data_IF_106277800473
#
_entry.id   IF_106277800473
#
_cell.length_a   1.000
_cell.length_b   1.000
_cell.length_c   1.000
_cell.angle_alpha   90.00
_cell.angle_beta   90.00
_cell.angle_gamma   90.00
#
_symmetry.space_group_name_H-M   'P 1'
#
loop_
_entity.id
_entity.type
_entity.pdbx_description
1 polymer ?
#
# COMPACT_ATOMS: atom_id res chain seq x y z
N UNK A 1 -0.09 42.55 -31.59
CA UNK A 1 -1.57 42.77 -30.71
C UNK A 1 -2.66 41.73 -31.08
N UNK A 2 -2.45 40.01 -30.57
CA UNK A 2 -2.81 39.74 -28.83
C UNK A 2 -4.32 39.78 -28.69
N UNK A 3 -5.12 38.52 -28.27
CA UNK A 3 -4.73 37.24 -28.15
C UNK A 3 -5.42 36.76 -27.86
N UNK A 4 -5.36 35.20 -27.93
CA UNK A 4 -5.37 34.09 -27.28
C UNK A 4 -7.34 34.08 -26.36
N UNK A 5 -8.10 33.59 -26.33
CA UNK A 5 -8.05 32.35 -25.45
C UNK A 5 -9.61 31.52 -26.12
N UNK A 6 -9.30 30.20 -25.63
CA UNK A 6 -10.43 29.14 -25.88
C UNK A 6 -10.06 28.19 -24.38
N UNK A 7 -11.33 28.28 -24.00
CA UNK A 7 -10.58 27.42 -22.84
C UNK A 7 -11.99 26.66 -22.61
N UNK A 8 -11.96 25.16 -22.31
CA UNK A 8 -13.05 24.50 -22.59
C UNK A 8 -13.75 23.86 -21.16
N UNK A 9 -13.45 24.38 -20.28
CA UNK A 9 -13.69 23.99 -19.10
C UNK A 9 -14.49 25.16 -17.97
N UNK A 10 -15.92 25.77 -17.91
CA UNK A 10 -16.95 25.61 -17.82
C UNK A 10 -18.02 24.72 -16.53
N UNK A 11 -17.79 25.15 -15.82
CA UNK A 11 -19.01 24.26 -14.81
C UNK A 11 -20.48 24.49 -14.87
N UNK A 12 -21.01 23.69 -15.37
CA UNK A 12 -22.58 24.08 -15.41
C UNK A 12 -23.22 23.61 -13.91
N UNK A 13 -24.03 24.55 -13.77
CA UNK A 13 -24.92 24.78 -12.48
C UNK A 13 -26.25 23.51 -12.83
N UNK A 14 -26.94 23.37 -11.68
CA UNK A 14 -27.54 22.57 -11.49
C UNK A 14 -29.02 22.11 -11.96
N UNK A 15 -29.61 20.88 -12.53
CA UNK A 15 -30.85 20.97 -12.81
C UNK A 15 -31.82 20.04 -12.07
N UNK A 16 -32.88 20.18 -11.60
CA UNK A 16 -33.99 20.22 -10.63
C UNK A 16 -34.76 18.84 -10.42
N UNK A 17 -35.17 18.74 -9.28
CA UNK A 17 -36.31 17.51 -8.89
C UNK A 17 -36.91 17.36 -10.20
N UNK A 18 -37.48 16.32 -9.93
CA UNK A 18 -38.45 15.04 -10.62
C UNK A 18 -39.38 14.17 -9.66
N UNK A 19 -40.70 14.21 -9.72
CA UNK A 19 -41.28 13.24 -8.24
C UNK A 19 -41.30 12.08 -9.05
N UNK A 20 -42.01 11.05 -7.61
CA UNK A 20 -42.37 9.55 -7.70
C UNK A 20 -43.60 9.43 -8.28
N UNK A 21 -44.23 8.32 -9.31
CA UNK A 21 -44.89 7.72 -9.32
C UNK A 21 -45.28 6.81 -8.59
N UNK A 22 -45.56 6.50 -7.43
CA UNK A 22 -46.17 5.24 -7.18
C UNK A 22 -46.52 4.13 -7.91
N UNK A 23 -46.38 2.75 -8.37
CA UNK A 23 -47.02 2.01 -8.84
C UNK A 23 -46.39 0.33 -8.01
N UNK A 24 -47.21 0.06 -6.90
CA UNK A 24 -47.62 -1.22 -6.16
C UNK A 24 -47.38 -2.54 -6.99
N UNK A 25 -46.74 -3.15 -7.47
CA UNK A 25 -46.58 -4.55 -7.50
C UNK A 25 -46.34 -5.44 -6.89
N UNK A 26 -46.68 -6.05 -5.95
CA UNK A 26 -46.48 -7.27 -5.14
C UNK A 26 -45.34 -8.45 -5.22
N UNK A 27 -44.03 -8.04 -5.33
CA UNK A 27 -42.93 -9.43 -5.64
C UNK A 27 -42.93 -9.78 -4.20
N UNK A 28 -43.38 -11.33 -4.43
CA UNK A 28 -42.88 -11.67 -3.08
C UNK A 28 -41.17 -12.38 -2.92
N UNK A 29 -40.91 -11.85 -1.99
CA UNK A 29 -39.02 -12.12 -1.99
C UNK A 29 -38.64 -13.25 -2.42
N UNK A 30 -38.60 -13.88 -3.22
CA UNK A 30 -37.16 -14.27 -3.73
C UNK A 30 -36.28 -14.31 -2.69
N UNK A 31 -35.37 -15.26 -2.65
CA UNK A 31 -34.07 -15.34 -1.56
C UNK A 31 -33.36 -14.85 -2.38
N UNK A 32 -32.05 -13.52 -2.08
CA UNK A 32 -31.00 -13.39 -2.44
C UNK A 32 -30.37 -14.48 -2.24
N UNK A 33 -30.38 -14.82 -3.25
CA UNK A 33 -28.90 -16.09 -3.10
C UNK A 33 -27.66 -15.68 -3.01
N UNK A 34 -26.69 -16.13 -1.50
CA UNK A 34 -25.84 -15.14 -0.96
C UNK A 34 -24.71 -15.61 -2.19
N UNK A 35 -24.70 -14.94 -3.10
CA UNK A 35 -23.43 -15.10 -3.97
C UNK A 35 -22.10 -15.03 -3.11
N UNK A 36 -21.10 -15.98 -3.01
CA UNK A 36 -20.09 -15.72 -2.21
C UNK A 36 -19.37 -14.81 -2.44
N UNK A 37 -18.45 -14.06 -1.07
CA UNK A 37 -17.34 -13.12 -0.93
C UNK A 37 -16.69 -13.64 -2.18
N UNK A 38 -16.31 -11.73 -3.20
CA UNK A 38 -15.19 -11.45 -4.03
C UNK A 38 -14.76 -10.53 -4.17
N UNK A 39 -13.23 -10.24 -3.97
CA UNK A 39 -12.57 -9.19 -3.27
C UNK A 39 -12.55 -8.56 -4.81
N UNK A 40 -13.10 -9.54 -5.64
CA UNK A 40 -12.68 -8.43 -7.19
C UNK A 40 -13.56 -7.78 -7.53
N UNK A 41 -15.03 -8.12 -6.97
CA UNK A 41 -16.84 -7.24 -7.26
C UNK A 41 -16.35 -6.15 -6.40
N UNK A 42 -15.49 -5.63 -5.19
CA UNK A 42 -15.14 -4.57 -4.56
C UNK A 42 -15.16 -3.02 -5.26
N UNK A 43 -15.64 -2.42 -5.51
CA UNK A 43 -15.74 -1.09 -5.86
C UNK A 43 -14.87 -0.25 -5.03
N UNK A 44 -14.56 -0.58 -3.66
CA UNK A 44 -13.43 0.08 -2.75
C UNK A 44 -13.02 -0.54 -1.61
N UNK A 45 -11.88 -0.97 -1.43
CA UNK A 45 -11.06 -1.97 -0.22
C UNK A 45 -11.16 -1.09 0.98
N UNK A 46 -11.39 -2.10 1.70
CA UNK A 46 -12.12 -1.52 3.30
C UNK A 46 -11.67 -2.64 4.53
N UNK A 47 -11.05 -2.24 5.60
CA UNK A 47 -10.97 -3.27 6.57
C UNK A 47 -11.64 -4.48 6.49
N UNK A 48 -12.75 -4.47 6.37
CA UNK A 48 -14.18 -5.43 6.34
C UNK A 48 -14.01 -6.25 5.13
N UNK A 49 -13.91 -6.04 3.98
CA UNK A 49 -13.39 -6.65 2.69
C UNK A 49 -11.85 -7.52 2.44
N UNK A 50 -11.38 -6.95 3.73
CA UNK A 50 -9.53 -8.01 3.47
C UNK A 50 -9.98 -8.81 5.47
N UNK A 51 -10.74 -8.79 5.96
CA UNK A 51 -11.50 -9.77 6.70
C UNK A 51 -12.35 -10.89 6.51
N UNK A 52 -12.96 -10.25 5.47
CA UNK A 52 -13.61 -11.18 4.79
C UNK A 52 -13.05 -12.28 3.98
N UNK A 53 -11.90 -11.46 3.12
CA UNK A 53 -11.23 -12.25 2.05
C UNK A 53 -10.17 -13.54 3.29
N UNK A 54 -9.99 -13.31 4.43
CA UNK A 54 -9.15 -14.00 4.78
C UNK A 54 -10.59 -14.91 5.26
N UNK A 55 -11.80 -14.57 5.70
CA UNK A 55 -12.75 -16.18 6.00
C UNK A 55 -13.20 -16.78 4.92
N UNK A 56 -13.26 -16.29 3.56
CA UNK A 56 -13.34 -16.86 2.36
C UNK A 56 -11.86 -17.84 1.59
N UNK A 57 -10.86 -17.38 2.66
CA UNK A 57 -9.38 -18.01 1.61
C UNK A 57 -9.68 -17.46 0.52
N UNK A 58 -9.56 -16.51 0.09
CA UNK A 58 -9.69 -15.69 -0.94
C UNK A 58 -7.87 -14.92 -0.57
N UNK A 59 -7.17 -14.79 -1.64
CA UNK A 59 -5.88 -13.74 -1.14
C UNK A 59 -5.81 -12.44 -1.85
N UNK A 60 -5.02 -12.03 -1.26
CA UNK A 60 -5.44 -9.79 -1.83
C UNK A 60 -3.83 -9.43 -1.95
N UNK A 61 -3.89 -8.77 -2.87
CA UNK A 61 -2.49 -8.05 -3.12
C UNK A 61 -2.06 -6.86 -2.54
N UNK A 62 -0.95 -6.56 -2.31
CA UNK A 62 -0.46 -5.05 -2.11
C UNK A 62 1.17 -5.10 -2.96
N UNK A 63 1.00 -4.00 -3.65
CA UNK A 63 2.02 -3.29 -3.73
C UNK A 63 2.50 -2.01 -2.96
N UNK A 64 3.48 -1.42 -3.16
CA UNK A 64 4.06 -0.32 -3.00
C UNK A 64 3.60 0.50 -3.89
N UNK A 65 3.59 1.98 -3.85
CA UNK A 65 2.94 2.99 -4.60
C UNK A 65 3.48 4.18 -3.98
N UNK A 66 4.09 4.99 -5.04
CA UNK A 66 4.77 6.43 -4.70
C UNK A 66 4.26 7.47 -5.57
N UNK A 67 3.44 7.11 -6.31
CA UNK A 67 3.21 8.32 -7.44
C UNK A 67 1.69 8.35 -7.91
N UNK A 68 1.19 9.39 -8.65
CA UNK A 68 -0.30 9.12 -9.36
C UNK A 68 -0.74 8.50 -10.49
N UNK A 69 0.82 8.10 -11.42
CA UNK A 69 0.40 7.66 -12.47
C UNK A 69 0.35 6.11 -12.17
N UNK A 70 1.34 5.78 -11.55
CA UNK A 70 1.30 4.17 -11.15
C UNK A 70 0.31 3.91 -10.05
N UNK A 71 -0.39 4.79 -9.62
CA UNK A 71 -1.58 4.68 -8.56
C UNK A 71 -2.79 3.94 -9.63
N UNK A 72 -2.89 4.94 -10.60
CA UNK A 72 -3.69 4.49 -11.53
C UNK A 72 -3.95 3.29 -12.37
N UNK A 73 -2.43 2.87 -12.58
CA UNK A 73 -2.24 1.98 -12.99
C UNK A 73 -2.39 0.60 -12.06
N UNK A 74 -1.74 0.72 -10.72
CA UNK A 74 -2.34 -0.40 -10.26
C UNK A 74 -3.81 -0.64 -9.93
N UNK A 75 -4.11 0.45 -9.82
CA UNK A 75 -5.55 0.42 -9.59
C UNK A 75 -6.86 0.05 -10.54
N UNK A 76 -6.21 0.63 -11.17
CA UNK A 76 -7.22 -0.61 -12.73
C UNK A 76 -6.65 -1.92 -12.90
N UNK A 77 -5.46 -2.42 -12.43
CA UNK A 77 -5.18 -3.70 -12.22
C UNK A 77 -5.38 -4.89 -11.39
N UNK A 78 -6.35 -3.84 -10.29
CA UNK A 78 -7.12 -4.71 -9.33
C UNK A 78 -6.32 -4.85 -8.11
N UNK A 79 -4.83 -4.12 -7.77
CA UNK A 79 -4.28 -4.70 -6.44
C UNK A 79 -5.25 -3.84 -5.66
N UNK A 80 -5.42 -4.45 -4.72
CA UNK A 80 -6.23 -4.43 -3.10
C UNK A 80 -5.49 -3.20 -2.54
N UNK A 81 -4.67 -3.36 -2.31
CA UNK A 81 -3.79 -2.29 -0.89
C UNK A 81 -2.09 -1.31 -2.07
N UNK A 82 -2.59 -0.51 -1.73
CA UNK A 82 -1.00 0.47 -2.00
C UNK A 82 -0.34 0.76 -1.02
N UNK A 83 1.21 0.72 -0.76
CA UNK A 83 1.45 1.09 0.38
C UNK A 83 2.26 2.05 -0.23
N UNK A 84 2.17 3.24 0.25
CA UNK A 84 3.16 4.55 0.24
C UNK A 84 4.40 4.22 1.71
N UNK A 85 5.00 3.28 1.34
CA UNK A 85 6.13 2.76 1.98
C UNK A 85 7.50 3.37 2.32
N UNK A 86 7.93 3.53 3.54
CA UNK A 86 9.29 4.02 3.88
C UNK A 86 10.60 3.23 2.82
N UNK A 87 10.32 2.42 2.54
CA UNK A 87 11.22 1.79 1.33
C UNK A 87 11.23 3.19 0.19
N UNK A 88 10.07 4.13 0.32
CA UNK A 88 10.40 5.34 -0.70
C UNK A 88 11.98 5.91 -0.61
N UNK A 89 12.36 5.88 0.84
CA UNK A 89 13.46 6.46 1.28
C UNK A 89 15.09 5.75 -0.19
N UNK A 90 14.39 4.41 -0.21
CA UNK A 90 15.20 3.92 -1.22
C UNK A 90 15.62 4.22 -2.71
N UNK A 91 14.05 3.94 -2.92
CA UNK A 91 13.39 3.59 -4.59
C UNK A 91 13.15 4.63 -4.68
N UNK A 92 12.84 5.84 -4.19
CA UNK A 92 12.17 7.31 -4.93
C UNK A 92 13.58 8.24 -4.61
N UNK A 93 13.89 8.39 -3.61
CA UNK A 93 14.71 9.89 -3.09
C UNK A 93 16.41 9.36 -2.98
N UNK A 94 17.00 7.82 -3.26
CA UNK A 94 18.45 6.81 -3.35
C UNK A 94 19.07 7.29 -2.02
N UNK A 95 17.92 7.34 -1.06
CA UNK A 95 18.92 7.29 0.35
C UNK A 95 19.43 5.69 0.47
N UNK A 96 20.64 5.71 1.39
CA UNK A 96 21.05 4.76 1.82
C UNK A 96 20.27 3.65 2.89
N UNK A 97 19.70 4.53 3.88
CA UNK A 97 18.57 3.44 4.70
C UNK A 97 17.44 4.44 4.30
N UNK A 98 15.94 3.08 4.90
CA UNK A 98 14.71 4.12 5.28
C UNK A 98 14.45 4.80 6.69
N UNK A 99 15.78 4.88 7.50
CA UNK A 99 15.80 5.62 8.75
C UNK A 99 15.80 7.32 8.37
N UNK A 100 16.42 7.48 7.32
CA UNK A 100 16.75 9.28 6.65
C UNK A 100 15.07 9.81 6.44
N UNK A 101 14.71 8.95 5.91
CA UNK A 101 13.30 9.89 5.38
C UNK A 101 12.12 10.30 6.07
N UNK A 102 11.96 11.45 5.93
CA UNK A 102 10.73 12.20 6.80
C UNK A 102 9.45 11.71 6.56
N UNK A 103 8.85 12.67 7.77
CA UNK A 103 6.78 12.49 7.19
C UNK A 103 6.66 12.95 6.67
N UNK A 104 7.44 14.62 6.36
CA UNK A 104 7.03 15.78 5.21
C UNK A 104 7.26 15.26 3.82
N UNK A 105 8.39 14.68 4.02
CA UNK A 105 8.94 13.85 2.55
C UNK A 105 7.70 12.81 2.23
N UNK A 106 6.99 11.82 3.30
CA UNK A 106 5.95 11.05 3.35
C UNK A 106 4.58 11.73 2.45
N UNK A 107 4.34 12.29 3.26
CA UNK A 107 2.92 13.35 2.98
C UNK A 107 2.70 13.63 1.56
N UNK A 108 3.67 14.53 0.55
CA UNK A 108 3.35 14.40 -0.32
C UNK A 108 3.28 13.01 -1.88
N UNK A 109 4.33 11.94 -1.15
CA UNK A 109 3.58 10.71 -2.16
C UNK A 109 2.51 10.26 -2.00
N UNK A 110 2.11 10.37 -0.40
CA UNK A 110 0.90 9.86 -0.01
C UNK A 110 -0.44 10.45 -0.56
N UNK A 111 -0.49 11.67 -0.99
CA UNK A 111 -1.45 12.62 -1.72
C UNK A 111 -1.31 12.45 -2.91
N UNK A 112 0.09 12.31 -3.25
CA UNK A 112 -0.35 11.95 -4.98
C UNK A 112 -0.54 10.26 -5.23
N UNK A 113 -0.51 9.09 -4.55
CA UNK A 113 -1.04 8.13 -4.52
C UNK A 113 -2.80 8.01 -4.16
N UNK A 114 -2.93 8.75 -3.10
CA UNK A 114 -4.35 9.41 -2.79
C UNK A 114 -5.21 9.29 -4.06
N UNK A 115 -4.95 10.40 -4.84
CA UNK A 115 -5.32 10.70 -5.84
C UNK A 115 -5.73 9.83 -7.21
N UNK A 116 -4.97 9.22 -7.17
CA UNK A 116 -4.82 7.85 -8.26
C UNK A 116 -5.27 6.94 -7.90
N UNK A 117 -5.79 6.40 -6.39
CA UNK A 117 -6.44 5.09 -6.60
C UNK A 117 -7.93 5.10 -5.99
N UNK A 118 -8.48 4.94 -6.86
CA UNK A 118 -10.09 4.84 -6.78
C UNK A 118 -10.69 3.49 -5.97
N UNK A 119 -10.60 2.00 -5.95
CA UNK A 119 -10.33 1.38 -5.81
C UNK A 119 -9.91 0.85 -4.40
N UNK A 120 -8.54 1.08 -4.50
CA UNK A 120 -7.91 0.39 -3.70
C UNK A 120 -7.90 0.92 -2.27
N UNK A 121 -7.00 0.00 -1.11
CA UNK A 121 -7.02 0.64 0.15
C UNK A 121 -5.34 1.32 0.05
N UNK A 122 -5.53 2.51 -0.01
CA UNK A 122 -3.89 3.42 0.43
C UNK A 122 -3.72 3.22 1.77
N UNK A 123 -2.94 2.50 2.46
CA UNK A 123 -1.97 2.41 3.32
C UNK A 123 -0.68 3.34 3.34
N UNK A 124 -0.32 4.40 4.46
CA UNK A 124 0.94 5.27 4.44
C UNK A 124 1.68 4.25 5.63
N UNK A 125 3.21 4.28 5.63
CA UNK A 125 4.39 4.38 6.76
C UNK A 125 4.44 5.41 7.62
N UNK A 126 4.18 5.02 9.19
CA UNK A 126 5.18 5.86 9.88
C UNK A 126 6.31 6.19 9.86
N UNK A 127 7.49 6.86 8.98
CA UNK A 127 8.70 6.80 9.22
C UNK A 127 9.29 6.79 10.42
N UNK A 128 10.74 6.58 10.50
CA UNK A 128 11.48 6.17 11.62
C UNK A 128 11.33 7.62 12.59
N UNK A 129 11.55 7.78 13.96
CA UNK A 129 11.73 8.71 14.56
C UNK A 129 10.11 9.78 14.79
N UNK A 130 8.88 9.27 13.99
CA UNK A 130 7.51 9.93 13.99
C UNK A 130 6.67 9.34 14.73
N UNK A 131 7.15 7.89 15.57
CA UNK A 131 6.00 7.69 16.48
C UNK A 131 6.59 6.96 17.42
N UNK A 132 8.15 6.50 17.38
CA UNK A 132 8.83 6.06 18.93
C UNK A 132 8.51 6.74 20.09
N UNK A 133 8.65 8.47 20.11
CA UNK A 133 8.56 9.25 21.18
C UNK A 133 7.17 8.66 22.13
N UNK A 134 6.22 8.42 22.05
CA UNK A 134 5.01 8.03 22.53
C UNK A 134 3.96 8.38 22.04
N UNK A 135 2.87 7.19 22.37
CA UNK A 135 1.46 7.23 21.50
C UNK A 135 0.69 8.35 21.47
N UNK A 136 1.05 9.48 21.71
CA UNK A 136 0.28 11.10 21.45
C UNK A 136 1.38 11.56 20.08
N UNK A 137 2.36 11.31 20.07
CA UNK A 137 3.51 11.76 18.62
C UNK A 137 2.83 10.35 17.71
N UNK A 138 2.73 9.43 17.71
CA UNK A 138 2.23 8.13 17.08
C UNK A 138 0.96 8.36 16.13
N UNK A 139 0.09 8.58 16.70
CA UNK A 139 -1.84 9.78 16.77
C UNK A 139 -1.22 11.02 15.61
N UNK A 140 -0.83 11.82 16.59
CA UNK A 140 -0.45 13.07 15.72
C UNK A 140 -0.02 12.86 14.21
N UNK A 141 1.57 11.92 13.89
CA UNK A 141 2.02 12.37 13.07
C UNK A 141 1.06 10.85 12.00
N UNK A 142 0.25 9.85 12.32
CA UNK A 142 -0.88 9.54 11.78
C UNK A 142 -1.84 10.20 11.15
N UNK A 143 -2.39 11.26 12.34
CA UNK A 143 -3.33 12.07 11.80
C UNK A 143 -2.37 12.64 10.69
N UNK A 144 -1.65 13.59 10.28
CA UNK A 144 -0.81 13.87 8.92
C UNK A 144 -1.38 13.52 7.71
N UNK A 145 -0.74 11.95 7.84
CA UNK A 145 -0.98 11.27 6.73
C UNK A 145 -2.16 11.20 6.53
N UNK A 146 -3.15 10.94 7.39
CA UNK A 146 -4.77 10.97 6.62
C UNK A 146 -5.11 11.99 6.34
N UNK A 147 -4.52 13.22 6.80
CA UNK A 147 -5.63 14.63 6.12
C UNK A 147 -5.12 15.28 5.65
N UNK A 148 -3.76 14.82 5.61
CA UNK A 148 -2.67 16.03 4.50
C UNK A 148 -2.07 14.93 3.45
N UNK A 149 -2.33 13.98 3.39
CA UNK A 149 -1.85 12.61 2.47
C UNK A 149 -3.27 11.71 1.77
N UNK A 150 -4.17 11.97 2.49
CA UNK A 150 -5.42 11.20 2.30
C UNK A 150 -5.25 9.98 2.16
N UNK A 151 -3.88 9.27 3.37
CA UNK A 151 -4.10 7.45 3.50
C UNK A 151 -5.60 6.94 3.95
N UNK A 152 -5.74 6.22 3.66
CA UNK A 152 -6.86 5.28 4.04
C UNK A 152 -6.32 4.59 5.93
N UNK A 153 -5.52 4.36 5.79
CA UNK A 153 -5.11 3.28 7.13
C UNK A 153 -3.09 3.47 7.35
N UNK A 154 -2.92 3.20 8.31
CA UNK A 154 -1.08 3.64 8.51
C UNK A 154 -0.27 2.40 9.00
N UNK A 155 0.56 2.29 8.33
CA UNK A 155 1.35 0.83 8.88
C UNK A 155 2.09 1.35 10.16
N UNK A 156 2.81 1.12 11.09
CA UNK A 156 3.52 1.06 12.04
C UNK A 156 4.48 -0.07 11.95
N UNK A 157 5.59 -0.08 12.34
CA UNK A 157 7.20 -1.43 12.97
C UNK A 157 6.80 -0.89 14.34
N UNK A 158 6.60 -2.28 14.88
CA UNK A 158 5.77 -2.28 16.29
C UNK A 158 6.52 -3.92 16.82
N UNK A 159 6.61 -3.90 18.25
CA UNK A 159 6.23 -5.48 19.23
C UNK A 159 5.34 -4.95 20.04
N UNK A 160 5.20 -6.09 20.95
CA UNK A 160 4.44 -6.22 22.34
C UNK A 160 4.48 -5.41 23.34
N UNK A 161 5.71 -4.16 23.13
CA UNK A 161 5.90 -3.30 23.91
C UNK A 161 5.16 -2.29 23.38
N UNK A 162 5.16 -1.99 22.73
CA UNK A 162 4.15 -0.68 21.72
C UNK A 162 2.70 -0.76 21.46
N UNK A 163 2.10 -1.64 22.10
CA UNK A 163 0.52 -2.00 21.61
C UNK A 163 -0.35 -0.78 22.69
N UNK A 164 0.55 -0.04 23.29
CA UNK A 164 -0.13 1.28 23.89
C UNK A 164 0.08 2.21 22.67
N UNK A 165 0.79 2.31 21.51
CA UNK A 165 0.62 2.93 20.22
C UNK A 165 0.00 2.94 19.50
N UNK A 166 -0.41 1.40 19.12
CA UNK A 166 -1.87 1.00 18.19
C UNK A 166 -2.88 1.30 18.92
N UNK A 167 -3.32 1.02 20.02
CA UNK A 167 -4.07 0.97 20.65
C UNK A 167 -4.88 3.12 20.79
N UNK A 168 -3.50 3.79 21.02
CA UNK A 168 -3.63 5.02 20.70
C UNK A 168 -4.10 5.36 19.34
N UNK A 169 -4.00 5.27 18.50
CA UNK A 169 -3.93 5.44 16.85
C UNK A 169 -5.41 4.23 16.41
N UNK A 170 -6.04 3.49 16.99
CA UNK A 170 -6.97 2.91 16.61
C UNK A 170 -7.87 3.85 17.62
N UNK A 171 -7.93 4.11 18.55
CA UNK A 171 -8.73 4.89 19.43
C UNK A 171 -8.95 6.01 18.92
N UNK A 172 -7.80 6.52 18.07
CA UNK A 172 -8.15 8.18 17.48
C UNK A 172 -9.20 7.94 15.72
N UNK A 173 -9.19 6.49 15.81
CA UNK A 173 -10.26 6.25 14.25
C UNK A 173 -9.35 5.74 13.40
N UNK A 174 -8.13 5.26 13.48
CA UNK A 174 -7.37 5.34 12.36
C UNK A 174 -7.12 3.69 12.15
N UNK A 175 -7.51 3.29 11.14
CA UNK A 175 -6.81 1.76 10.73
C UNK A 175 -5.61 1.65 10.55
N UNK A 176 -5.16 0.75 11.43
CA UNK A 176 -3.82 0.31 11.88
C UNK A 176 -3.31 -0.80 11.05
N UNK A 177 -2.36 -1.11 10.41
CA UNK A 177 -1.38 -2.42 9.94
C UNK A 177 -0.39 -2.86 10.86
N UNK A 178 -0.43 -3.48 11.65
CA UNK A 178 1.30 -3.57 12.14
C UNK A 178 1.69 -4.28 11.86
N UNK A 179 3.21 -4.15 11.52
CA UNK A 179 4.51 -4.71 11.07
C UNK A 179 5.11 -5.50 12.03
N UNK A 180 5.85 -6.92 11.69
CA UNK A 180 6.40 -7.58 12.97
C UNK A 180 7.32 -8.44 12.49
N UNK A 181 8.21 -8.90 12.44
CA UNK A 181 9.03 -9.49 12.08
C UNK A 181 10.84 -8.84 11.82
N UNK A 182 11.16 -9.00 10.56
CA UNK A 182 12.41 -7.89 10.06
C UNK A 182 11.34 -6.61 10.22
N UNK A 183 11.92 -5.86 11.03
CA UNK A 183 11.78 -4.41 10.62
C UNK A 183 12.54 -3.25 10.54
N UNK A 184 12.76 -3.00 9.19
CA UNK A 184 13.80 -1.99 8.54
C UNK A 184 14.24 -0.99 9.73
N UNK A 185 13.38 -0.19 9.67
CA UNK A 185 13.60 1.21 10.87
C UNK A 185 14.10 0.44 12.10
N UNK A 186 14.46 -0.85 12.30
CA UNK A 186 15.38 -1.40 13.39
C UNK A 186 16.75 -1.98 12.84
N UNK A 187 17.04 -1.75 11.97
CA UNK A 187 18.19 -2.92 10.77
C UNK A 187 19.38 -2.72 11.71
N UNK A 188 20.26 -1.54 12.11
CA UNK A 188 20.92 -1.20 13.15
C UNK A 188 20.73 -2.34 14.40
N UNK A 189 19.53 -2.01 15.38
CA UNK A 189 19.64 -3.05 16.10
C UNK A 189 19.44 -5.09 16.00
N UNK A 190 18.52 -5.10 14.91
CA UNK A 190 18.67 -6.36 14.36
C UNK A 190 19.88 -6.88 13.88
N UNK A 191 20.67 -6.11 13.57
CA UNK A 191 22.58 -6.23 12.81
C UNK A 191 21.75 -6.74 11.58
N UNK A 192 21.33 -5.76 10.65
CA UNK A 192 21.18 -5.95 9.04
C UNK A 192 20.10 -6.72 9.29
N UNK A 193 19.76 -6.90 7.19
CA UNK A 193 18.95 -8.06 6.69
C UNK A 193 18.95 -9.33 7.31
N UNK A 194 18.20 -9.62 8.56
CA UNK A 194 18.31 -10.99 8.83
C UNK A 194 17.47 -11.61 9.07
N UNK A 195 17.39 -12.76 8.56
CA UNK A 195 15.87 -13.66 8.66
C UNK A 195 15.36 -13.97 10.16
N UNK A 196 14.35 -13.50 10.94
CA UNK A 196 13.46 -13.76 11.98
C UNK A 196 12.86 -14.75 11.86
N UNK A 197 12.42 -15.30 13.37
CA UNK A 197 11.64 -16.24 13.77
C UNK A 197 12.20 -17.63 13.62
N UNK A 198 13.82 -17.91 13.59
CA UNK A 198 13.85 -19.16 13.91
C UNK A 198 14.28 -19.45 15.48
N UNK A 199 14.13 -20.64 15.39
CA UNK A 199 14.35 -20.98 17.33
C UNK A 199 13.18 -20.52 18.17
N UNK A 200 13.45 -19.88 19.64
CA UNK A 200 13.06 -18.66 20.43
C UNK A 200 12.69 -17.80 19.95
N UNK A 201 13.32 -17.04 18.70
CA UNK A 201 13.01 -16.13 17.96
C UNK A 201 11.21 -15.94 17.22
N UNK A 202 11.04 -17.18 17.19
CA UNK A 202 9.66 -17.46 16.29
C UNK A 202 8.42 -17.46 17.79
N UNK A 203 8.78 -17.15 18.40
CA UNK A 203 7.75 -17.53 20.36
C UNK A 203 7.76 -15.82 19.83
N UNK A 204 8.57 -14.82 19.75
CA UNK A 204 8.75 -13.25 20.32
C UNK A 204 7.89 -12.78 18.99
N UNK A 205 7.93 -13.54 17.69
CA UNK A 205 7.20 -12.76 16.64
C UNK A 205 5.51 -13.11 16.77
N UNK A 206 5.26 -14.32 17.03
CA UNK A 206 3.78 -15.07 17.55
C UNK A 206 3.20 -14.07 18.44
N UNK A 207 3.87 -13.80 19.73
CA UNK A 207 3.52 -12.69 20.78
C UNK A 207 3.22 -11.44 20.08
N UNK A 208 4.44 -11.09 19.81
CA UNK A 208 3.84 -9.59 19.29
C UNK A 208 3.25 -9.29 17.98
N UNK A 209 2.95 -10.24 17.35
CA UNK A 209 1.76 -10.14 16.50
C UNK A 209 0.54 -10.04 17.02
N UNK A 210 0.13 -11.22 17.71
CA UNK A 210 -0.96 -11.42 18.71
C UNK A 210 -1.30 -10.54 19.57
N UNK A 211 -0.50 -9.40 20.46
CA UNK A 211 -0.53 -8.62 20.96
C UNK A 211 -1.19 -7.15 19.88
N UNK A 212 -0.42 -7.05 19.09
CA UNK A 212 -0.72 -5.84 18.04
C UNK A 212 -1.84 -5.78 17.68
N UNK A 213 -2.36 -7.74 17.06
CA UNK A 213 -3.60 -7.97 17.07
C UNK A 213 -5.22 -7.47 17.88
N UNK A 214 -4.47 -7.64 18.71
CA UNK A 214 -5.39 -7.52 20.44
C UNK A 214 -5.06 -6.03 20.49
N UNK A 215 -4.29 -5.46 20.52
CA UNK A 215 -4.47 -3.94 20.64
C UNK A 215 -5.32 -3.25 19.23
N UNK A 216 -5.61 -3.67 18.68
CA UNK A 216 -6.54 -3.29 17.76
C UNK A 216 -6.21 -3.23 16.23
N UNK A 217 -4.98 -3.53 15.65
CA UNK A 217 -4.66 -3.77 14.59
C UNK A 217 -5.74 -4.63 13.47
N UNK A 218 -5.56 -4.20 12.52
CA UNK A 218 -6.68 -5.00 11.12
C UNK A 218 -5.89 -5.69 10.52
N UNK A 219 -5.04 -5.53 10.58
CA UNK A 219 -4.01 -6.65 9.57
C UNK A 219 -2.88 -6.65 10.19
N UNK A 220 -1.56 -7.84 10.10
CA UNK A 220 -0.30 -8.03 10.55
C UNK A 220 0.40 -8.27 8.92
N UNK A 221 1.60 -7.67 8.81
CA UNK A 221 2.80 -7.76 7.98
C UNK A 221 3.63 -8.34 8.89
N UNK A 222 4.15 -9.27 7.74
CA UNK A 222 5.19 -10.57 8.49
C UNK A 222 6.40 -10.45 7.35
N UNK A 223 7.51 -9.33 8.07
CA UNK A 223 8.79 -9.02 7.22
C UNK A 223 9.81 -10.57 7.34
N UNK A 224 10.33 -11.45 6.61
CA UNK A 224 11.52 -12.16 6.54
C UNK A 224 11.72 -13.09 7.43
N UNK A 225 10.51 -13.59 7.77
CA UNK A 225 10.15 -14.68 9.09
C UNK A 225 9.94 -16.26 8.20
N UNK A 226 10.61 -16.86 8.80
CA UNK A 226 10.10 -19.05 8.23
C UNK A 226 8.63 -19.69 8.27
N UNK A 227 8.37 -19.94 7.34
CA UNK A 227 6.94 -20.06 6.83
C UNK A 227 6.43 -20.66 8.33
N UNK A 228 7.40 -21.60 8.67
CA UNK A 228 6.71 -22.00 9.96
C UNK A 228 6.05 -21.11 11.28
N UNK A 229 7.30 -19.87 11.24
CA UNK A 229 6.40 -18.86 11.83
C UNK A 229 5.51 -18.42 11.07
N UNK A 230 5.38 -17.90 10.17
CA UNK A 230 4.28 -17.34 9.29
C UNK A 230 2.68 -17.93 9.82
N UNK A 231 2.56 -19.16 9.62
CA UNK A 231 1.60 -20.10 9.90
C UNK A 231 0.96 -20.09 11.56
N UNK A 232 2.44 -20.27 12.06
CA UNK A 232 1.55 -19.93 13.65
C UNK A 232 1.46 -18.55 14.07
N UNK A 233 2.10 -17.58 13.34
CA UNK A 233 1.25 -16.36 13.55
C UNK A 233 -0.16 -16.28 12.98
N UNK A 234 -0.63 -16.60 11.62
CA UNK A 234 -1.41 -16.27 11.23
C UNK A 234 -2.64 -16.90 11.91
N UNK A 235 -2.56 -18.12 12.35
CA UNK A 235 -2.79 -19.06 13.70
C UNK A 235 -3.34 -18.23 14.50
N UNK A 236 -2.51 -17.43 15.32
CA UNK A 236 -2.42 -17.00 16.58
C UNK A 236 -3.10 -15.88 16.39
N UNK A 237 -3.32 -14.98 15.27
CA UNK A 237 -4.35 -13.85 15.02
C UNK A 237 -5.65 -13.84 14.61
N UNK A 238 -6.15 -14.86 14.34
CA UNK A 238 -7.32 -15.70 14.15
C UNK A 238 -7.89 -15.31 13.48
N UNK A 239 -8.75 -14.42 13.05
CA UNK A 239 -9.39 -13.60 11.97
C UNK A 239 -9.16 -12.40 11.51
N UNK A 240 -7.98 -11.80 11.92
CA UNK A 240 -6.87 -10.85 11.16
C UNK A 240 -6.41 -10.92 10.17
N UNK A 241 -6.34 -10.56 9.17
CA UNK A 241 -5.48 -11.17 7.80
C UNK A 241 -4.15 -10.74 7.95
N UNK A 242 -3.18 -11.64 7.28
CA UNK A 242 -1.82 -11.40 7.58
C UNK A 242 -1.10 -10.86 6.05
N UNK A 243 -0.33 -10.12 6.27
CA UNK A 243 0.36 -9.73 4.51
C UNK A 243 1.93 -10.41 5.03
N UNK A 244 2.44 -10.80 4.20
CA UNK A 244 3.54 -11.88 3.48
C UNK A 244 4.75 -10.98 2.89
N UNK A 245 6.13 -10.63 3.17
CA UNK A 245 6.81 -10.58 2.23
C UNK A 245 8.16 -11.29 2.86
N UNK A 246 8.67 -12.07 2.13
CA UNK A 246 9.57 -13.42 2.44
C UNK A 246 8.99 -14.31 3.60
N UNK A 247 7.63 -14.01 3.63
CA UNK A 247 6.85 -14.76 4.76
C UNK A 247 6.35 -16.33 4.30
N UNK A 248 6.40 -16.46 3.09
CA UNK A 248 5.63 -17.61 2.74
C UNK A 248 4.54 -17.31 2.21
N UNK A 249 3.54 -17.90 0.98
CA UNK A 249 2.85 -18.52 0.37
C UNK A 249 1.58 -18.55 2.19
N UNK A 250 1.65 -18.48 2.87
CA UNK A 250 0.73 -19.40 3.87
C UNK A 250 -0.36 -18.05 4.35
N UNK A 251 0.04 -16.74 4.15
CA UNK A 251 -0.32 -15.69 4.48
C UNK A 251 -1.60 -15.03 4.02
N UNK A 252 -2.47 -14.36 4.12
CA UNK A 252 -3.97 -14.04 3.59
C UNK A 252 -3.62 -13.05 2.30
N UNK A 253 -2.57 -12.22 2.73
CA UNK A 253 -1.80 -11.45 1.28
C UNK A 253 -0.38 -11.44 0.87
N UNK A 254 0.19 -10.81 0.26
CA UNK A 254 1.38 -10.81 -0.29
C UNK A 254 1.73 -9.01 -0.69
N UNK A 255 3.24 -8.56 0.10
CA UNK A 255 3.54 -7.15 -0.63
C UNK A 255 5.20 -7.24 -1.36
N UNK A 256 5.19 -6.92 -1.98
CA UNK A 256 6.68 -6.35 -2.73
C UNK A 256 6.34 -5.16 -3.11
N UNK A 257 7.87 -4.52 -2.78
CA UNK A 257 8.41 -3.61 -3.80
C UNK A 257 7.95 -3.34 -4.98
N UNK A 258 7.61 -2.47 -5.54
CA UNK A 258 7.06 -2.48 -6.75
C UNK A 258 7.83 -2.53 -7.98
N UNK A 259 8.76 -1.37 -7.93
CA UNK A 259 10.23 -1.51 -8.60
C UNK A 259 11.11 -2.93 -8.50
N UNK A 260 11.19 -3.22 -7.55
CA UNK A 260 11.63 -4.80 -7.31
C UNK A 260 10.81 -5.95 -8.27
N UNK A 261 9.71 -5.69 -8.03
CA UNK A 261 8.60 -6.28 -8.58
C UNK A 261 8.24 -6.20 -10.08
N UNK A 262 8.97 -5.15 -11.00
CA UNK A 262 8.77 -4.65 -12.15
C UNK A 262 9.68 -4.66 -12.52
N UNK A 263 11.01 -4.67 -12.12
CA UNK A 263 12.50 -4.88 -12.30
C UNK A 263 13.15 -3.47 -12.78
N UNK A 264 12.65 -2.63 -12.37
CA UNK A 264 13.71 -1.57 -12.26
C UNK A 264 14.91 -1.17 -11.80
N UNK A 265 15.61 -2.28 -10.71
CA UNK A 265 16.48 -2.30 -9.98
C UNK A 265 17.37 -3.01 -10.64
N UNK A 266 18.49 -3.16 -10.73
CA UNK A 266 19.64 -3.84 -11.46
C UNK A 266 20.10 -4.58 -9.97
N UNK A 267 20.83 -5.77 -10.53
CA UNK A 267 22.08 -6.25 -9.43
C UNK A 267 21.24 -7.29 -8.67
N UNK A 268 22.06 -7.29 -7.40
CA UNK A 268 21.31 -8.50 -6.40
C UNK A 268 19.81 -8.72 -5.57
N UNK A 269 19.15 -9.21 -6.42
CA UNK A 269 17.71 -8.93 -5.66
C UNK A 269 17.27 -9.86 -4.16
N UNK A 270 16.59 -9.31 -3.19
CA UNK A 270 16.57 -10.22 -2.27
C UNK A 270 15.96 -11.76 -2.50
N UNK A 271 16.00 -12.99 -1.88
CA UNK A 271 15.86 -14.31 -2.72
C UNK A 271 14.55 -14.24 -2.64
N UNK A 272 13.15 -13.46 -1.86
CA UNK A 272 11.70 -13.46 -1.86
C UNK A 272 11.21 -12.93 -2.74
N UNK A 273 11.79 -11.71 -3.86
CA UNK A 273 11.59 -11.54 -4.64
C UNK A 273 11.68 -11.90 -5.81
N UNK A 274 9.97 -11.82 -6.73
CA UNK A 274 9.96 -12.29 -8.40
C UNK A 274 9.90 -11.14 -9.08
N UNK A 275 10.63 -10.79 -10.23
CA UNK A 275 10.53 -10.01 -11.06
C UNK A 275 9.34 -10.64 -11.80
N UNK A 276 8.02 -9.86 -12.52
CA UNK A 276 6.62 -9.94 -12.71
C UNK A 276 7.00 -9.28 -14.57
N UNK A 277 8.54 -8.54 -14.42
CA UNK A 277 8.45 -7.42 -15.42
C UNK A 277 10.43 -7.11 -15.58
N UNK A 278 10.38 -6.24 -17.25
CA UNK A 278 12.07 -5.76 -16.70
C UNK A 278 11.85 -4.23 -17.37
N UNK A 279 11.10 -3.67 -16.71
CA UNK A 279 10.51 -2.06 -17.18
C UNK A 279 11.82 -0.72 -16.99
N UNK A 280 13.01 -1.43 -16.12
CA UNK A 280 14.25 -0.37 -16.18
C UNK A 280 14.46 -0.67 -17.53
N UNK A 281 15.14 -1.87 -18.10
CA UNK A 281 15.68 -2.05 -19.25
C UNK A 281 14.69 -1.51 -20.59
N UNK A 282 13.13 -1.72 -20.39
CA UNK A 282 12.59 -1.11 -21.69
C UNK A 282 12.82 0.56 -21.60
N UNK A 283 12.57 1.20 -20.28
CA UNK A 283 12.90 2.45 -20.08
C UNK A 283 14.10 2.99 -20.53
N UNK A 284 15.42 2.33 -20.45
CA UNK A 284 16.62 2.55 -21.03
C UNK A 284 16.76 2.32 -22.38
N UNK A 285 16.16 1.43 -22.99
CA UNK A 285 15.87 1.21 -24.65
C UNK A 285 15.45 2.85 -25.13
N UNK A 286 14.19 2.60 -24.50
CA UNK A 286 13.13 3.53 -24.77
C UNK A 286 13.76 5.04 -24.86
N UNK A 287 15.19 5.35 -23.82
CA UNK A 287 15.47 6.62 -23.77
C UNK A 287 16.89 6.45 -24.87
N UNK A 288 17.13 5.58 -25.13
CA UNK A 288 18.29 5.58 -25.91
C UNK A 288 17.92 5.87 -27.67
N UNK A 289 16.41 4.93 -27.57
CA UNK A 289 15.93 5.66 -28.99
C UNK A 289 15.79 6.91 -29.32
N UNK A 290 14.98 7.11 -28.52
CA UNK A 290 14.65 9.27 -28.07
C UNK A 290 16.06 9.84 -28.62
N UNK A 291 17.00 9.31 -28.29
CA UNK A 291 18.28 10.15 -27.42
C UNK A 291 18.83 10.19 -29.55
N UNK A 292 18.76 8.90 -30.43
CA UNK A 292 19.28 8.50 -31.89
C UNK A 292 18.31 9.70 -32.45
N UNK A 293 17.38 9.59 -31.74
CA UNK A 293 16.64 10.48 -33.20
C UNK A 293 16.56 11.84 -32.93
N UNK A 294 16.31 12.19 -31.87
CA UNK A 294 17.24 13.50 -31.73
C UNK A 294 18.23 14.20 -32.08
N UNK A 295 19.42 13.45 -32.19
CA UNK A 295 20.58 13.34 -32.76
C UNK A 295 20.87 13.03 -34.32
N UNK A 296 20.28 12.41 -34.88
CA UNK A 296 19.43 12.39 -36.33
C UNK A 296 18.95 13.18 -36.97
N UNK A 297 18.21 14.13 -36.31
CA UNK A 297 17.46 14.78 -36.16
C UNK A 297 15.94 14.48 -37.18
N UNK A 298 15.61 13.37 -36.52
CA UNK A 298 14.68 12.45 -36.88
C UNK A 298 13.07 12.90 -36.38
N UNK A 299 13.56 13.08 -34.83
CA UNK A 299 12.94 13.60 -33.98
C UNK A 299 12.93 15.30 -33.84
N UNK A 300 12.12 16.28 -33.82
CA UNK A 300 10.66 15.86 -33.91
C UNK A 300 10.51 15.45 -35.96
N UNK A 301 9.63 15.10 -36.07
CA UNK A 301 8.96 14.62 -37.31
C UNK A 301 8.01 15.72 -38.09
N UNK A 302 7.66 15.76 -38.50
CA UNK A 302 6.71 16.67 -39.35
C UNK A 302 5.38 16.55 -38.61
N UNK A 303 4.39 15.73 -38.41
CA UNK A 303 3.56 15.50 -37.49
C UNK A 303 3.83 15.89 -35.82
N UNK A 304 5.05 16.07 -35.31
CA UNK A 304 5.34 16.43 -33.83
C UNK A 304 5.77 17.77 -33.72
N UNK A 305 5.05 18.48 -35.11
CA UNK A 305 5.36 20.12 -35.18
C UNK A 305 4.34 20.77 -35.42
N UNK A 306 4.27 22.34 -35.32
CA UNK A 306 2.97 23.49 -35.05
C UNK A 306 3.29 24.48 -35.95
N UNK A 307 2.83 24.74 -37.28
CA UNK A 307 3.15 25.84 -37.82
C UNK A 307 1.96 27.38 -36.97
#
# INVERSE_FOLDING_TARGET
>A
MSENENAPYAPSAPAASAQHPHNATSATPTGTGDKPFSLEAVKKVRTLHLAQAKAAGEKFSMLTCYDFLTAQIFDRAGIDMLLIGDSAANVVYGYESTLTVTLDEMIPLVASVARGASRAMVVADLPFGSYEQSPAQAVASAARLMKEGGAHAIKIEANAAMTEWVRAIVRAGIPVVAHVGFTPQSEHALGGFRVQGRGEKSDAVVADARALAEAGAFCVLLEMVTTETARRVDQAVGAVPTIGIGASNVTTGQVLVWQDAMGMREGKLPKFVKQFAQIGSLLEDAARAYRAEVRSGEFPAQEHTFE
#
